data_IF_510802542733
#
_entry.id   IF_510802542733
#
_cell.length_a   1.000
_cell.length_b   1.000
_cell.length_c   1.000
_cell.angle_alpha   90.00
_cell.angle_beta   90.00
_cell.angle_gamma   90.00
#
_symmetry.space_group_name_H-M   'P 1'
#
loop_
_entity.id
_entity.type
_entity.pdbx_description
1 polymer ?
#
# COMPACT_ATOMS: atom_id res chain seq x y z
N UNK A 1 -6.28 0.24 -14.42
CA UNK A 1 -6.94 -0.46 -13.89
C UNK A 1 -7.76 0.02 -12.53
N UNK A 2 -9.17 -0.56 -12.35
CA UNK A 2 -9.16 -0.93 -10.83
C UNK A 2 -9.22 0.68 -9.85
N UNK A 3 -8.17 1.52 -10.11
CA UNK A 3 -8.12 2.35 -8.86
C UNK A 3 -9.37 3.19 -8.69
N UNK A 4 -10.26 3.58 -9.83
CA UNK A 4 -11.08 4.42 -9.83
C UNK A 4 -12.31 3.39 -10.45
N UNK A 5 -12.35 2.44 -10.04
CA UNK A 5 -13.37 1.38 -10.31
C UNK A 5 -14.68 1.91 -9.44
N UNK A 6 -15.83 1.84 -10.26
CA UNK A 6 -17.34 2.29 -9.59
C UNK A 6 -17.89 0.97 -8.28
N UNK A 7 -17.23 0.12 -8.27
CA UNK A 7 -17.24 -0.81 -7.27
C UNK A 7 -16.62 -0.39 -5.92
N UNK A 8 -16.99 -0.11 -4.49
CA UNK A 8 -16.08 0.20 -4.04
C UNK A 8 -15.25 -1.07 -3.05
N UNK A 9 -15.83 -2.47 -3.56
CA UNK A 9 -14.92 -3.42 -2.84
C UNK A 9 -13.42 -3.22 -4.21
N UNK A 10 -13.84 -3.25 -5.37
CA UNK A 10 -12.63 -3.70 -6.43
C UNK A 10 -12.09 -1.84 -6.61
N UNK A 11 -12.16 -0.80 -6.40
CA UNK A 11 -11.65 0.14 -5.77
C UNK A 11 -10.53 -0.13 -4.94
N UNK A 12 -11.48 -0.01 -3.66
CA UNK A 12 -10.49 -0.41 -2.41
C UNK A 12 -9.65 -1.69 -2.10
N UNK A 13 -9.70 -2.61 -2.94
CA UNK A 13 -8.77 -4.00 -3.54
C UNK A 13 -7.80 -3.11 -4.50
N UNK A 14 -7.97 -2.97 -5.80
CA UNK A 14 -7.26 -1.96 -6.14
C UNK A 14 -6.00 -1.41 -5.47
N UNK A 15 -6.52 -0.53 -5.15
CA UNK A 15 -5.41 0.85 -4.25
C UNK A 15 -4.49 -0.22 -3.00
N UNK A 16 -5.14 -1.25 -2.09
CA UNK A 16 -4.37 -1.91 -1.13
C UNK A 16 -3.43 -2.81 -2.28
N UNK A 17 -3.83 -3.60 -3.31
CA UNK A 17 -3.24 -4.34 -3.82
C UNK A 17 -1.95 -3.98 -4.45
N UNK A 18 -2.24 -3.14 -5.41
CA UNK A 18 -1.35 -2.14 -6.25
C UNK A 18 -0.47 -1.40 -5.18
N UNK A 19 -0.69 -0.94 -4.07
CA UNK A 19 0.26 -0.04 -3.34
C UNK A 19 1.18 -0.99 -2.91
N UNK A 20 1.21 -2.32 -2.32
CA UNK A 20 1.67 -3.43 -1.86
C UNK A 20 2.48 -3.91 -2.27
N UNK A 21 2.19 -4.36 -3.57
CA UNK A 21 2.95 -4.44 -4.74
C UNK A 21 3.98 -3.77 -5.41
N UNK A 22 3.69 -2.50 -5.66
CA UNK A 22 4.95 -1.61 -5.76
C UNK A 22 5.69 -1.12 -4.61
N UNK A 23 5.01 -0.91 -3.40
CA UNK A 23 6.45 -1.18 -2.35
C UNK A 23 6.88 -2.36 -2.42
N UNK A 24 6.56 -3.70 -2.47
CA UNK A 24 7.18 -4.85 -2.45
C UNK A 24 7.80 -4.85 -4.37
N UNK A 25 8.33 -4.33 -5.02
CA UNK A 25 8.68 -4.42 -6.70
C UNK A 25 9.78 -3.27 -5.87
N UNK A 26 10.11 -2.14 -5.62
CA UNK A 26 10.44 -1.19 -5.12
C UNK A 26 11.68 -1.75 -4.30
N UNK A 27 11.24 -2.16 -3.00
CA UNK A 27 12.07 -3.56 -1.93
C UNK A 27 13.01 -3.89 -2.76
N UNK A 28 12.53 -5.22 -3.54
CA UNK A 28 12.88 -6.24 -3.74
C UNK A 28 13.81 -6.59 -5.37
N UNK A 29 13.38 -5.13 -6.45
CA UNK A 29 13.68 -5.09 -7.60
C UNK A 29 14.86 -3.43 -7.63
N UNK A 30 14.39 -2.85 -6.98
CA UNK A 30 14.76 -1.09 -7.08
C UNK A 30 16.01 -0.79 -6.76
N UNK A 31 16.65 -1.71 -6.15
CA UNK A 31 18.21 -1.38 -6.22
C UNK A 31 18.56 0.01 -4.97
N UNK A 32 17.47 0.08 -3.96
CA UNK A 32 16.85 0.79 -2.75
C UNK A 32 18.17 0.55 -1.34
N UNK A 33 18.40 2.15 -1.41
CA UNK A 33 18.39 1.92 0.33
C UNK A 33 17.77 1.93 1.39
N UNK A 34 17.67 1.47 2.49
CA UNK A 34 16.98 1.14 3.94
C UNK A 34 15.80 2.64 3.58
N UNK A 35 16.69 3.91 3.62
CA UNK A 35 15.83 5.00 3.96
C UNK A 35 15.37 5.36 2.78
N UNK A 36 16.00 4.81 1.00
CA UNK A 36 14.96 5.37 0.21
C UNK A 36 13.82 4.34 0.02
N UNK A 37 13.76 3.05 0.49
CA UNK A 37 12.54 2.51 0.63
C UNK A 37 11.59 3.40 1.72
N UNK A 38 12.03 3.51 2.98
CA UNK A 38 11.52 3.86 4.27
C UNK A 38 10.88 5.38 3.31
N UNK A 39 11.06 6.18 2.75
CA UNK A 39 10.51 7.12 2.11
C UNK A 39 9.19 6.65 1.34
N UNK A 40 9.23 5.92 0.51
CA UNK A 40 8.21 4.96 -0.22
C UNK A 40 7.10 4.69 0.42
N UNK A 41 7.37 3.77 1.39
CA UNK A 41 6.69 3.69 2.25
C UNK A 41 6.08 4.50 3.02
N UNK A 42 6.31 5.25 3.76
CA UNK A 42 6.13 6.21 3.89
C UNK A 42 4.70 7.61 3.38
N UNK A 43 5.14 7.19 2.47
CA UNK A 43 4.45 8.34 0.85
C UNK A 43 3.08 7.38 0.92
N UNK A 44 3.59 6.00 0.88
CA UNK A 44 1.99 5.18 0.47
C UNK A 44 1.39 4.71 1.54
N UNK A 45 1.69 5.02 2.60
CA UNK A 45 0.99 4.08 3.95
C UNK A 45 -0.25 5.09 4.09
N UNK A 46 -0.54 6.13 3.69
CA UNK A 46 -1.82 6.55 4.51
C UNK A 46 -2.99 6.10 3.46
N UNK A 47 -2.55 6.16 2.04
CA UNK A 47 -3.56 5.67 1.09
C UNK A 47 -3.55 4.20 1.19
N UNK A 48 -2.64 3.67 1.79
CA UNK A 48 -2.91 2.29 1.86
C UNK A 48 -3.69 2.02 3.12
N UNK A 49 -3.89 3.07 3.87
CA UNK A 49 -4.65 2.76 5.48
C UNK A 49 -6.17 2.81 4.53
N UNK A 50 -6.23 3.81 4.27
CA UNK A 50 -7.62 4.07 3.51
C UNK A 50 -8.30 3.15 2.62
N UNK A 51 -7.21 2.27 1.68
CA UNK A 51 -7.72 1.44 0.97
C UNK A 51 -8.39 0.49 2.02
N UNK A 52 -7.21 0.03 3.08
CA UNK A 52 -7.61 -1.15 4.34
C UNK A 52 -9.25 -0.68 4.81
N UNK A 53 -9.29 0.02 5.06
CA UNK A 53 -10.58 0.77 5.55
C UNK A 53 -11.82 0.76 4.98
N UNK A 54 -11.45 1.29 3.50
CA UNK A 54 -12.66 1.19 2.18
C UNK A 54 -13.28 -0.33 2.05
N UNK A 55 -11.76 -1.34 2.24
CA UNK A 55 -12.24 -2.62 1.65
C UNK A 55 -12.81 -3.48 2.99
N UNK A 56 -12.70 -2.87 4.01
CA UNK A 56 -12.68 -3.22 5.80
C UNK A 56 -14.82 -3.23 5.70
N UNK A 57 -15.14 -1.55 4.77
CA UNK A 57 -16.40 -1.49 4.40
C UNK A 57 -17.37 -1.92 3.82
N UNK A 58 -16.75 -2.19 2.59
CA UNK A 58 -17.09 -2.73 1.42
C UNK A 58 -17.14 -4.23 1.63
N UNK A 59 -16.78 -4.49 2.20
CA UNK A 59 -16.20 -6.38 2.34
C UNK A 59 -17.59 -7.27 2.85
N UNK A 60 -18.06 -8.03 1.49
CA UNK A 60 -19.31 -8.59 1.75
C UNK A 60 -19.55 -9.27 2.59
N UNK A 61 -21.10 -9.49 3.41
CA UNK A 61 -21.26 -10.48 4.45
C UNK A 61 -21.57 -11.52 4.12
N UNK A 62 -21.55 -12.02 2.93
CA UNK A 62 -21.48 -13.43 2.06
C UNK A 62 -20.37 -14.08 2.09
N UNK A 63 -19.23 -13.60 2.47
CA UNK A 63 -17.40 -13.80 2.85
C UNK A 63 -17.23 -13.45 4.08
N UNK A 64 -18.38 -13.53 5.11
CA UNK A 64 -18.03 -12.94 6.76
C UNK A 64 -17.18 -14.86 7.46
N UNK A 65 -16.79 -15.75 6.91
CA UNK A 65 -16.13 -17.09 7.43
C UNK A 65 -14.78 -16.55 7.11
N UNK A 66 -14.33 -15.81 5.98
CA UNK A 66 -12.77 -15.30 5.62
C UNK A 66 -12.32 -14.04 6.41
N UNK A 67 -13.38 -13.14 6.59
CA UNK A 67 -13.29 -11.82 7.06
C UNK A 67 -12.07 -11.65 8.20
N UNK A 68 -11.86 -12.64 9.11
CA UNK A 68 -11.14 -12.45 9.81
C UNK A 68 -9.61 -12.69 9.38
N UNK A 69 -9.54 -14.14 8.76
CA UNK A 69 -7.91 -14.45 8.04
C UNK A 69 -7.77 -13.27 6.46
N UNK A 70 -8.69 -12.75 6.45
CA UNK A 70 -8.33 -11.40 5.26
C UNK A 70 -7.75 -10.12 5.62
N UNK A 71 -8.23 -9.51 6.93
CA UNK A 71 -8.10 -8.15 7.87
C UNK A 71 -6.70 -8.72 8.72
N UNK A 72 -6.52 -9.94 9.16
CA UNK A 72 -6.05 -10.06 10.45
C UNK A 72 -4.28 -10.92 9.73
N UNK A 73 -4.24 -11.60 9.01
CA UNK A 73 -3.32 -12.30 8.71
C UNK A 73 -2.63 -11.93 6.47
N UNK A 74 -4.10 -11.74 5.74
CA UNK A 74 -3.66 -11.30 4.54
C UNK A 74 -3.38 -9.75 4.61
N UNK A 75 -4.13 -8.83 5.23
CA UNK A 75 -3.89 -7.33 5.34
C UNK A 75 -3.27 -6.95 5.97
N UNK A 76 -3.61 -7.16 7.18
CA UNK A 76 -3.56 -6.90 8.64
C UNK A 76 -1.91 -6.56 9.08
N UNK A 77 -0.83 -7.08 8.54
CA UNK A 77 0.70 -6.71 8.46
C UNK A 77 0.93 -5.56 7.88
N UNK A 78 0.22 -5.53 6.52
CA UNK A 78 0.33 -4.01 5.78
C UNK A 78 -0.23 -3.15 6.44
N UNK A 79 -1.37 -3.15 7.22
CA UNK A 79 -2.08 -2.00 7.33
C UNK A 79 -1.11 -1.56 8.81
N UNK A 80 -0.82 -2.56 9.67
CA UNK A 80 0.00 -2.36 11.22
C UNK A 80 1.02 -1.60 10.77
N UNK A 81 1.88 -2.01 10.03
CA UNK A 81 3.34 -1.39 9.20
C UNK A 81 2.83 0.31 8.72
N UNK A 82 1.81 0.45 7.73
CA UNK A 82 1.42 1.39 7.12
C UNK A 82 1.27 2.71 8.12
N UNK A 83 0.34 2.30 9.70
CA UNK A 83 0.08 2.63 10.84
C UNK A 83 1.18 3.32 11.19
N UNK A 84 2.38 2.61 11.48
CA UNK A 84 3.84 3.29 11.93
C UNK A 84 3.98 3.96 11.49
N UNK A 85 4.30 3.97 10.29
CA UNK A 85 4.39 5.10 9.06
C UNK A 85 3.91 6.46 9.00
N UNK A 86 2.24 6.03 9.25
CA UNK A 86 1.68 7.81 9.87
C UNK A 86 2.03 8.04 11.09
N UNK A 87 2.31 7.02 11.81
CA UNK A 87 2.26 8.06 13.46
C UNK A 87 3.91 8.20 13.53
N UNK A 88 4.91 8.10 12.42
CA UNK A 88 5.91 8.75 12.12
C UNK A 88 5.84 10.06 11.35
N UNK A 89 5.08 9.93 9.88
CA UNK A 89 4.68 11.42 9.57
C UNK A 89 3.92 12.42 10.79
N UNK A 90 2.70 11.74 11.34
CA UNK A 90 2.39 12.82 12.30
C UNK A 90 3.34 12.90 13.47
N UNK A 91 4.60 12.96 14.17
CA UNK A 91 5.11 13.09 14.88
C UNK A 91 6.45 13.98 14.67
N UNK A 92 6.64 13.70 13.32
CA UNK A 92 7.87 15.05 12.73
C UNK A 92 7.14 15.94 12.08
N UNK A 93 5.46 16.34 12.88
CA UNK A 93 4.76 17.97 12.55
C UNK A 93 3.93 17.91 11.16
N UNK A 94 3.80 16.40 10.21
CA UNK A 94 3.18 16.57 9.03
C UNK A 94 1.50 16.52 9.34
N UNK A 95 0.60 17.22 9.78
CA UNK A 95 -0.74 17.86 9.01
C UNK A 95 -1.51 17.24 8.62
N UNK A 96 -2.65 17.06 8.56
CA UNK A 96 -3.93 16.50 7.06
C UNK A 96 -3.74 17.43 6.50
N UNK A 97 -3.33 17.92 6.06
CA UNK A 97 -3.56 18.56 4.80
C UNK A 97 -2.63 17.90 3.90
N UNK A 98 -0.90 18.12 4.60
CA UNK A 98 0.23 16.99 4.11
C UNK A 98 -0.32 15.87 4.17
N UNK A 99 -0.79 14.82 4.98
CA UNK A 99 -1.19 14.01 4.34
C UNK A 99 -2.43 13.08 3.20
N UNK A 100 -2.87 14.14 3.18
CA UNK A 100 -3.59 14.17 2.07
C UNK A 100 -2.87 14.55 0.66
N UNK A 101 -2.03 15.50 0.57
CA UNK A 101 -1.15 15.40 -0.09
C UNK A 101 -0.09 14.15 -0.78
N UNK A 102 0.23 13.35 0.30
CA UNK A 102 0.75 12.13 0.09
C UNK A 102 0.12 11.11 -0.74
N UNK A 103 -1.33 11.14 0.04
CA UNK A 103 -2.61 10.41 -0.38
C UNK A 103 -2.42 10.68 -2.05
N UNK A 104 -2.74 12.03 -2.40
CA UNK A 104 -3.11 12.50 -3.82
C UNK A 104 -1.55 11.92 -4.60
N UNK A 105 -0.58 12.02 -4.15
CA UNK A 105 1.13 11.88 -4.96
C UNK A 105 0.77 10.50 -5.09
N UNK A 106 0.59 9.44 -3.94
CA UNK A 106 0.64 8.18 -4.31
C UNK A 106 -0.58 7.34 -5.27
N UNK A 107 -1.28 7.79 -5.05
CA UNK A 107 -2.46 7.77 -6.10
C UNK A 107 -2.31 7.82 -7.74
N UNK A 108 -1.99 8.83 -7.91
CA UNK A 108 -1.29 9.63 -9.05
C UNK A 108 0.25 9.07 -9.28
N UNK A 109 1.07 8.12 -9.16
CA UNK A 109 1.50 7.39 -8.81
C UNK A 109 1.58 6.63 -9.30
N UNK A 110 0.31 5.55 -8.58
CA UNK A 110 -0.08 4.33 -8.87
C UNK A 110 -1.03 4.39 -10.34
N UNK A 111 -1.46 5.46 -11.05
CA UNK A 111 -2.21 6.11 -12.34
C UNK A 111 -0.92 5.96 -13.13
N UNK A 112 0.13 6.32 -12.77
CA UNK A 112 1.04 6.74 -14.12
C UNK A 112 2.23 5.34 -14.19
N UNK A 113 1.84 4.23 -13.51
CA UNK A 113 2.73 3.63 -13.20
C UNK A 113 3.26 2.66 -14.44
N UNK A 114 4.83 2.86 -14.64
CA UNK A 114 5.35 2.17 -15.95
C UNK A 114 5.95 0.83 -15.51
N UNK A 115 5.43 -0.24 -15.39
CA UNK A 115 5.78 -1.46 -14.48
C UNK A 115 7.20 -2.05 -15.88
N UNK A 116 7.92 -1.65 -16.27
CA UNK A 116 9.41 -2.24 -16.53
C UNK A 116 10.01 -1.13 -15.18
N UNK A 117 9.96 -0.26 -14.88
CA UNK A 117 10.21 0.71 -13.77
C UNK A 117 10.31 0.18 -12.53
N UNK A 118 11.49 -0.28 -11.26
CA UNK A 118 10.69 -0.80 -10.58
C UNK A 118 10.38 -0.23 -9.30
N UNK A 119 11.06 1.53 -9.39
CA UNK A 119 10.55 2.49 -8.27
C UNK A 119 9.96 3.43 -8.67
N UNK A 120 8.67 3.39 -8.74
CA UNK A 120 7.56 4.41 -8.83
C UNK A 120 8.27 6.02 -8.40
N UNK A 121 8.16 7.08 -9.46
CA UNK A 121 8.07 8.58 -9.83
C UNK A 121 7.38 9.01 -8.57
N UNK A 122 7.79 9.48 -7.22
CA UNK A 122 7.26 10.50 -6.24
C UNK A 122 8.13 11.76 -5.63
N UNK A 123 7.80 12.67 -7.21
CA UNK A 123 8.06 14.25 -6.75
C UNK A 123 7.14 14.82 -6.08
N UNK A 124 7.62 14.86 -4.77
CA UNK A 124 6.92 15.95 -3.94
C UNK A 124 6.98 17.43 -3.95
N UNK A 125 5.88 18.00 -4.64
CA UNK A 125 6.61 19.49 -5.74
C UNK A 125 6.96 20.44 -3.91
N UNK A 126 6.17 20.34 -2.89
CA UNK A 126 6.46 21.13 -1.85
C UNK A 126 7.30 20.92 -0.97
N UNK A 127 8.44 21.26 -1.34
CA UNK A 127 9.82 20.86 -0.31
C UNK A 127 9.74 20.89 1.13
N UNK A 128 8.62 21.46 1.58
CA UNK A 128 8.91 21.30 3.22
C UNK A 128 8.35 20.17 3.99
N UNK A 129 7.50 19.74 2.49
CA UNK A 129 6.53 18.35 2.64
C UNK A 129 7.47 16.89 2.52
N UNK A 130 8.17 17.30 1.44
CA UNK A 130 9.36 16.45 1.39
C UNK A 130 10.67 16.76 2.39
N UNK A 131 11.16 17.38 2.85
CA UNK A 131 11.86 17.30 4.09
C UNK A 131 11.39 17.05 5.39
N UNK A 132 10.15 17.03 5.08
CA UNK A 132 9.33 16.34 6.83
C UNK A 132 9.47 14.84 6.56
N UNK A 133 9.20 14.39 5.23
CA UNK A 133 8.99 13.61 4.93
C UNK A 133 10.71 12.44 5.33
N UNK A 134 12.11 13.01 5.01
CA UNK A 134 12.98 12.56 4.77
C UNK A 134 13.16 12.22 6.48
N UNK A 135 12.76 13.36 7.14
CA UNK A 135 13.00 13.06 8.70
C UNK A 135 12.20 12.03 9.61
N UNK A 136 10.71 11.78 8.98
CA UNK A 136 10.39 10.58 8.96
C UNK A 136 10.41 9.29 9.13
N UNK A 137 11.45 9.88 7.58
CA UNK A 137 11.69 8.49 7.47
C UNK A 137 13.48 7.70 7.54
N UNK A 138 14.30 8.61 8.47
CA UNK A 138 14.81 8.42 9.27
C UNK A 138 15.36 7.73 10.72
N UNK A 139 13.74 8.44 11.15
CA UNK A 139 13.11 7.55 12.00
C UNK A 139 12.27 6.31 12.00
N UNK A 140 11.79 6.05 11.19
CA UNK A 140 10.63 4.88 10.85
C UNK A 140 11.79 3.89 10.35
N UNK A 141 13.03 3.78 9.88
CA UNK A 141 13.99 2.72 9.43
C UNK A 141 14.50 2.02 10.87
N UNK A 142 14.63 2.75 11.84
CA UNK A 142 14.96 2.37 13.49
C UNK A 142 14.00 1.97 14.03
N UNK A 143 12.40 1.57 13.57
CA UNK A 143 11.66 1.30 14.44
C UNK A 143 10.66 -0.06 13.50
N UNK A 144 10.93 -0.04 12.63
CA UNK A 144 10.76 -1.65 11.48
C UNK A 144 11.51 -2.18 11.07
N UNK A 145 11.57 -3.34 10.88
CA UNK A 145 12.24 -4.66 10.04
C UNK A 145 12.56 -4.06 8.98
N UNK A 146 13.59 -4.46 8.12
CA UNK A 146 13.52 -3.86 6.55
C UNK A 146 12.27 -4.71 5.76
N UNK A 147 11.76 -3.93 5.21
CA UNK A 147 10.65 -5.01 4.25
C UNK A 147 10.75 -6.35 3.59
N UNK A 148 12.41 -6.53 2.79
CA UNK A 148 12.95 -8.03 2.35
C UNK A 148 13.16 -8.98 3.36
N UNK A 149 13.52 -8.33 4.93
CA UNK A 149 13.95 -9.12 6.38
C UNK A 149 12.68 -9.52 7.07
N UNK A 150 11.18 -8.80 7.34
CA UNK A 150 10.26 -8.50 7.86
C UNK A 150 9.49 -9.80 7.40
N UNK A 151 9.30 -10.92 8.15
CA UNK A 151 8.75 -12.43 7.90
C UNK A 151 6.72 -12.13 8.02
N UNK A 152 6.41 -10.98 8.37
CA UNK A 152 4.94 -10.78 8.94
C UNK A 152 4.55 -10.28 7.51
N UNK A 153 5.38 -9.66 6.44
CA UNK A 153 5.13 -9.41 5.19
C UNK A 153 4.92 -10.33 4.22
N UNK A 154 5.35 -11.57 4.97
CA UNK A 154 5.04 -12.84 3.94
C UNK A 154 3.72 -13.61 4.00
N UNK A 155 2.54 -13.06 3.52
CA UNK A 155 1.66 -13.40 3.43
C UNK A 155 0.38 -14.02 2.40
N UNK A 156 1.87 -14.83 1.73
CA UNK A 156 2.18 -15.69 0.39
C UNK A 156 1.49 -17.55 0.62
N UNK A 157 0.71 -17.54 2.05
CA UNK A 157 0.38 -18.71 2.61
C UNK A 157 -0.82 -19.00 3.04
N UNK A 158 -1.36 -17.26 3.17
CA UNK A 158 -2.90 -17.02 3.26
C UNK A 158 -3.57 -17.74 2.39
N UNK A 159 -4.32 -18.59 3.25
CA UNK A 159 -5.59 -18.67 2.05
C UNK A 159 -7.12 -18.67 2.24
N UNK A 160 -7.06 -17.44 1.30
CA UNK A 160 -8.71 -16.87 1.14
C UNK A 160 -9.47 -17.13 0.05
N UNK A 161 -9.59 -18.30 -0.45
CA UNK A 161 -10.09 -19.06 -1.50
C UNK A 161 -11.52 -18.40 -2.07
N UNK A 162 -13.09 -18.05 -1.16
CA UNK A 162 -14.12 -17.33 -1.34
C UNK A 162 -13.64 -16.08 -1.99
N UNK A 163 -12.81 -15.29 -1.09
CA UNK A 163 -12.50 -13.90 -1.51
C UNK A 163 -11.83 -13.43 -2.72
N UNK A 164 -10.75 -14.57 -2.65
CA UNK A 164 -10.10 -14.74 -4.15
C UNK A 164 -11.01 -14.83 -5.34
N UNK A 165 -11.85 -15.91 -5.19
CA UNK A 165 -13.12 -16.20 -6.58
C UNK A 165 -14.13 -14.76 -6.62
N UNK A 166 -14.37 -14.44 -5.49
CA UNK A 166 -14.97 -13.36 -5.86
C UNK A 166 -14.34 -11.99 -6.60
N UNK A 167 -13.08 -11.85 -6.00
CA UNK A 167 -11.64 -10.75 -6.47
C UNK A 167 -11.98 -10.83 -8.39
N UNK A 168 -11.42 -12.18 -8.52
CA UNK A 168 -11.74 -12.78 -9.50
C UNK A 168 -12.66 -12.43 -10.90
N UNK A 169 -13.84 -12.93 -10.08
CA UNK A 169 -15.23 -12.61 -10.79
C UNK A 169 -15.51 -10.87 -11.15
N UNK A 170 -15.46 -10.50 -9.92
CA UNK A 170 -15.81 -8.92 -10.38
C UNK A 170 -14.81 -7.81 -10.35
N UNK A 171 -13.77 -7.94 -9.49
CA UNK A 171 -12.68 -7.05 -10.26
C UNK A 171 -12.08 -6.99 -11.63
N UNK A 172 -11.64 -6.04 -12.06
CA UNK A 172 -10.67 -5.86 -13.06
C UNK A 172 -9.47 -6.54 -12.20
N UNK A 173 -8.54 -7.04 -12.98
CA UNK A 173 -7.29 -8.19 -13.49
C UNK A 173 -6.39 -6.78 -13.34
N UNK A 174 -5.40 -7.09 -12.32
CA UNK A 174 -4.83 -5.95 -11.82
C UNK A 174 -3.14 -6.44 -12.46
N UNK A 175 -3.10 -7.51 -12.73
CA UNK A 175 -1.95 -8.03 -13.79
C UNK A 175 -1.64 -7.37 -15.06
N UNK A 176 -3.01 -7.05 -15.55
CA UNK A 176 -2.57 -6.50 -16.90
C UNK A 176 -2.03 -4.41 -16.29
N UNK A 177 -1.82 -4.10 -15.49
CA UNK A 177 -1.17 -3.41 -14.93
C UNK A 177 0.29 -3.38 -14.53
N UNK A 178 0.64 -4.50 -14.30
CA UNK A 178 2.04 -4.70 -14.13
C UNK A 178 1.30 -5.19 -12.13
N UNK A 179 0.52 -5.43 -12.01
CA UNK A 179 -0.01 -5.60 -10.54
C UNK A 179 -0.15 -7.28 -10.45
N UNK A 180 0.57 -8.45 -10.05
CA UNK A 180 0.96 -9.21 -9.96
C UNK A 180 0.76 -10.38 -11.32
N UNK A 181 0.79 -12.03 -10.76
CA UNK A 181 0.59 -12.61 -11.47
C UNK A 181 -1.01 -12.89 -11.60
N UNK A 182 -1.38 -12.68 -13.20
CA UNK A 182 -3.08 -13.69 -13.65
C UNK A 182 -3.24 -14.33 -12.56
N UNK A 183 -4.57 -13.81 -11.43
CA UNK A 183 -5.67 -14.72 -10.54
C UNK A 183 -6.47 -15.47 -11.35
#
# INVERSE_FOLDING_TARGET
PGLDDGDPLCSAWSRYAASTQVVTVAANFGGLTELELARIELIAAPALLRAVADLAASFPSALGAERGVVFDDLVGPFERRADKAVARLTAVGIDEAGIEALVDRWLAALRDRDPEQPVPVLDLADRQLAMSVERAATGYVGDVTTWTRDPSLDVGSVEVPLTVALLADRCPDLSTVGVGDAI
#
